data_IF_144762788782
#
_entry.id   IF_144762788782
#
_cell.length_a   1.000
_cell.length_b   1.000
_cell.length_c   1.000
_cell.angle_alpha   90.00
_cell.angle_beta   90.00
_cell.angle_gamma   90.00
#
_symmetry.space_group_name_H-M   'P 1'
#
loop_
_entity.id
_entity.type
_entity.pdbx_description
1 polymer ?
#
# COMPACT_ATOMS: atom_id res chain seq x y z
N UNK A 1 45.68 14.68 -0.53
CA UNK A 1 46.15 16.37 -0.58
C UNK A 1 45.90 17.40 -1.49
N UNK A 2 44.74 18.02 -1.76
CA UNK A 2 44.33 18.97 -1.99
C UNK A 2 43.51 19.93 -0.63
N UNK A 3 44.16 21.11 0.00
CA UNK A 3 44.52 22.12 -1.04
C UNK A 3 43.74 23.46 -0.38
N UNK A 4 43.30 23.59 1.06
CA UNK A 4 42.49 25.12 1.17
C UNK A 4 42.67 26.29 0.20
N UNK A 5 41.34 26.64 0.13
CA UNK A 5 41.45 28.06 -0.48
C UNK A 5 40.60 28.32 0.12
N UNK A 6 39.93 29.04 1.58
CA UNK A 6 39.05 29.54 1.60
C UNK A 6 39.80 30.78 1.86
N UNK A 7 39.40 31.97 0.83
CA UNK A 7 39.65 33.19 0.86
C UNK A 7 38.63 33.88 1.98
N UNK A 8 38.75 34.26 2.63
CA UNK A 8 37.32 35.42 3.76
C UNK A 8 37.75 36.72 2.81
N UNK A 9 36.60 37.20 2.22
CA UNK A 9 36.53 38.60 1.89
C UNK A 9 35.92 39.51 2.99
N UNK A 10 36.65 40.37 3.14
CA UNK A 10 36.10 41.71 4.59
C UNK A 10 34.71 42.18 4.20
N UNK A 11 33.66 41.28 3.99
CA UNK A 11 32.19 41.88 4.20
C UNK A 11 31.32 40.73 4.40
N UNK A 12 31.15 40.62 5.80
CA UNK A 12 29.99 39.83 6.50
C UNK A 12 28.60 39.57 5.54
N UNK A 13 28.46 39.07 4.76
CA UNK A 13 27.36 38.50 3.79
C UNK A 13 27.58 37.00 3.25
N UNK A 14 26.82 36.10 4.24
CA UNK A 14 26.66 34.70 3.83
C UNK A 14 25.70 35.34 2.55
N UNK A 15 26.42 35.16 1.06
CA UNK A 15 25.15 34.90 -0.27
C UNK A 15 25.36 33.55 -0.16
N UNK A 16 24.09 33.25 -0.41
CA UNK A 16 23.19 32.08 -0.89
C UNK A 16 23.76 31.24 -1.83
N UNK A 17 25.20 30.61 -1.89
CA UNK A 17 25.65 30.01 -2.44
C UNK A 17 24.61 29.02 -2.71
N UNK A 18 23.86 29.09 -3.51
CA UNK A 18 22.91 27.81 -4.44
C UNK A 18 24.07 27.76 -5.10
N UNK A 19 24.29 25.94 -5.69
CA UNK A 19 25.05 25.91 -6.56
C UNK A 19 24.48 26.44 -7.94
N UNK A 20 25.32 26.53 -8.78
CA UNK A 20 25.31 26.96 -9.95
C UNK A 20 24.62 25.91 -10.64
N UNK A 21 24.14 25.69 -11.71
CA UNK A 21 24.09 24.07 -12.63
C UNK A 21 25.23 23.66 -12.78
N UNK A 22 26.34 24.45 -12.84
CA UNK A 22 27.95 23.97 -13.48
C UNK A 22 28.33 23.46 -12.37
N UNK A 23 28.00 23.59 -10.93
CA UNK A 23 29.14 22.96 -9.33
C UNK A 23 28.24 21.72 -9.32
N UNK A 24 27.25 21.08 -9.72
CA UNK A 24 26.60 20.13 -9.65
C UNK A 24 27.77 19.10 -10.57
N UNK A 25 28.45 18.06 -9.77
CA UNK A 25 28.55 16.92 -10.50
C UNK A 25 28.03 16.39 -12.37
N UNK A 26 28.57 16.64 -13.34
CA UNK A 26 28.24 16.08 -14.80
C UNK A 26 27.53 15.12 -13.89
N UNK A 27 25.86 14.99 -14.55
CA UNK A 27 25.48 13.79 -13.93
C UNK A 27 26.01 12.78 -15.16
N UNK A 28 25.82 11.61 -13.66
CA UNK A 28 26.47 10.34 -14.16
C UNK A 28 24.90 10.35 -14.65
N UNK A 29 24.96 9.81 -16.60
CA UNK A 29 24.23 9.96 -17.40
C UNK A 29 23.02 9.95 -16.98
N UNK A 30 21.72 10.66 -17.45
CA UNK A 30 20.20 10.69 -16.76
C UNK A 30 19.86 9.38 -16.78
N UNK A 31 19.58 9.11 -15.68
CA UNK A 31 18.99 7.93 -15.75
C UNK A 31 17.27 8.84 -16.80
N UNK A 32 17.60 7.92 -18.25
CA UNK A 32 17.03 8.50 -19.35
C UNK A 32 15.39 8.03 -18.73
N UNK A 33 14.38 8.58 -18.86
CA UNK A 33 12.84 8.33 -18.34
C UNK A 33 12.48 7.17 -19.22
N UNK A 34 12.37 6.05 -18.62
CA UNK A 34 12.15 5.06 -19.90
C UNK A 34 10.92 5.46 -19.66
N UNK A 35 9.94 4.77 -21.07
CA UNK A 35 9.00 4.87 -21.57
C UNK A 35 8.08 4.05 -20.14
N UNK A 36 7.29 4.16 -19.69
CA UNK A 36 5.99 3.91 -18.95
C UNK A 36 5.73 2.13 -18.77
N UNK A 37 6.08 1.02 -18.62
CA UNK A 37 5.47 -0.12 -18.84
C UNK A 37 4.04 -0.66 -18.52
N UNK A 38 3.29 -1.00 -18.61
CA UNK A 38 1.81 -1.07 -18.38
C UNK A 38 2.30 -2.82 -17.20
N UNK A 39 1.35 -3.00 -16.37
CA UNK A 39 0.94 -3.84 -15.36
C UNK A 39 1.06 -5.77 -16.32
N UNK A 40 0.34 -5.47 -17.65
CA UNK A 40 0.70 -6.31 -18.64
C UNK A 40 1.90 -6.76 -19.28
N UNK A 41 2.20 -5.51 -19.68
CA UNK A 41 4.01 -5.91 -19.83
C UNK A 41 4.78 -6.44 -18.85
N UNK A 42 4.35 -6.27 -17.79
CA UNK A 42 5.38 -6.72 -16.41
C UNK A 42 5.40 -7.98 -16.47
N UNK A 43 3.96 -8.60 -16.45
CA UNK A 43 3.50 -9.47 -16.17
C UNK A 43 4.34 -10.40 -16.89
N UNK A 44 4.86 -10.49 -17.88
CA UNK A 44 5.60 -11.17 -19.22
C UNK A 44 6.97 -11.77 -18.31
N UNK A 45 7.51 -11.05 -17.32
CA UNK A 45 8.75 -11.16 -17.00
C UNK A 45 8.53 -12.20 -15.85
N UNK A 46 9.17 -13.73 -15.40
CA UNK A 46 8.89 -14.48 -14.00
C UNK A 46 9.41 -13.88 -12.78
N UNK A 47 10.14 -12.50 -13.07
CA UNK A 47 10.89 -11.98 -11.33
C UNK A 47 10.09 -10.53 -11.60
N UNK A 48 9.49 -10.20 -10.23
CA UNK A 48 9.03 -8.50 -10.23
C UNK A 48 9.61 -7.70 -9.29
N UNK A 49 10.81 -6.85 -9.11
CA UNK A 49 11.34 -6.31 -8.25
C UNK A 49 9.82 -5.23 -7.88
N UNK A 50 9.86 -5.17 -6.34
CA UNK A 50 8.89 -4.40 -5.56
C UNK A 50 9.57 -3.60 -4.62
N UNK A 51 9.87 -1.84 -4.65
CA UNK A 51 10.74 -0.97 -4.27
C UNK A 51 9.47 -0.18 -3.32
N UNK A 52 9.67 0.10 -2.41
CA UNK A 52 8.92 1.50 -1.73
C UNK A 52 9.35 2.64 -2.33
N UNK A 53 8.72 3.82 -2.24
CA UNK A 53 8.73 5.38 -2.61
C UNK A 53 8.46 5.88 -1.29
N UNK A 54 7.84 7.15 -0.81
CA UNK A 54 7.84 7.88 0.11
C UNK A 54 7.21 7.10 0.92
N UNK A 55 6.24 6.12 0.52
CA UNK A 55 5.68 5.05 1.88
C UNK A 55 5.88 4.08 0.66
N UNK A 56 4.71 3.07 0.97
CA UNK A 56 4.70 1.97 0.28
C UNK A 56 4.04 2.52 -0.74
N UNK A 57 4.41 1.33 -2.27
CA UNK A 57 3.95 1.82 -3.17
C UNK A 57 2.92 0.83 -3.97
N UNK A 58 2.02 1.05 -3.92
CA UNK A 58 0.54 0.74 -4.52
C UNK A 58 0.79 -0.33 -5.63
N UNK A 59 1.77 -0.25 -6.30
CA UNK A 59 2.13 -1.02 -6.92
C UNK A 59 2.00 -2.40 -6.93
N UNK A 60 2.82 -3.00 -5.79
CA UNK A 60 2.76 -4.30 -5.15
C UNK A 60 1.88 -5.48 -5.07
N UNK A 61 0.59 -4.24 -4.77
CA UNK A 61 -1.25 -5.56 -5.18
C UNK A 61 -1.07 -5.97 -6.49
N UNK A 62 -0.52 -5.21 -7.43
CA UNK A 62 -0.63 -5.64 -8.94
C UNK A 62 0.32 -6.41 -9.28
N UNK A 63 1.45 -6.58 -9.07
CA UNK A 63 2.61 -7.15 -9.20
C UNK A 63 1.96 -8.66 -8.67
N UNK A 64 1.51 -8.61 -7.45
CA UNK A 64 1.23 -9.76 -6.85
C UNK A 64 -0.06 -10.56 -7.19
N UNK A 65 -0.97 -9.93 -8.12
CA UNK A 65 -1.94 -10.28 -9.05
C UNK A 65 -1.52 -10.75 -10.40
N UNK A 66 -0.01 -10.71 -10.55
CA UNK A 66 0.73 -11.36 -11.60
C UNK A 66 0.84 -12.67 -10.92
N UNK A 67 0.53 -13.77 -11.93
CA UNK A 67 1.78 -15.01 -11.66
C UNK A 67 3.42 -15.12 -11.61
N UNK A 68 3.83 -13.84 -11.43
CA UNK A 68 5.38 -13.78 -11.64
C UNK A 68 5.71 -13.78 -9.45
N UNK A 69 7.01 -14.33 -9.72
CA UNK A 69 7.41 -13.83 -8.48
C UNK A 69 7.77 -12.52 -8.00
N UNK A 70 7.81 -11.96 -7.09
CA UNK A 70 7.43 -11.30 -6.60
C UNK A 70 9.13 -10.64 -5.45
N UNK A 71 9.74 -10.17 -5.45
CA UNK A 71 10.63 -10.25 -4.60
C UNK A 71 10.85 -8.68 -4.46
N UNK A 72 10.21 -8.64 -3.04
CA UNK A 72 9.77 -7.19 -2.19
C UNK A 72 10.65 -6.80 -1.46
N UNK A 73 10.81 -5.32 -1.20
CA UNK A 73 11.72 -4.93 -0.24
C UNK A 73 11.56 -4.93 1.67
N UNK A 74 12.43 -5.40 2.32
CA UNK A 74 12.08 -4.88 3.49
C UNK A 74 11.82 -4.13 4.01
N UNK A 75 10.97 -3.28 4.65
CA UNK A 75 10.99 -1.91 4.80
C UNK A 75 9.85 -1.94 6.31
N UNK A 76 10.19 -0.46 6.85
CA UNK A 76 8.71 -0.66 7.88
C UNK A 76 7.65 0.05 7.55
N UNK A 77 7.53 0.39 6.11
CA UNK A 77 6.44 0.55 4.98
C UNK A 77 5.17 -0.36 5.41
N UNK A 78 4.24 -0.41 5.89
CA UNK A 78 3.02 -1.84 5.24
C UNK A 78 2.04 -0.97 5.08
N UNK A 79 0.96 -1.72 4.19
CA UNK A 79 -0.75 -1.04 3.88
C UNK A 79 -1.28 -2.34 4.68
N UNK A 80 -2.34 -2.14 5.27
CA UNK A 80 -3.71 -2.35 6.22
C UNK A 80 -3.66 -3.87 5.86
N UNK A 81 -3.41 -4.82 4.07
CA UNK A 81 -3.36 -5.31 3.95
C UNK A 81 -2.04 -6.79 4.20
N UNK A 82 -1.06 -6.18 4.35
CA UNK A 82 0.23 -6.75 4.17
C UNK A 82 0.31 -7.81 5.54
N UNK A 83 -0.31 -7.86 6.84
CA UNK A 83 -0.35 -8.18 7.57
C UNK A 83 -1.34 -10.31 7.31
N UNK A 84 -1.60 -10.58 5.72
CA UNK A 84 -1.62 -11.18 5.42
C UNK A 84 -0.64 -11.83 4.10
N UNK A 85 0.29 -10.74 3.62
CA UNK A 85 1.20 -11.08 3.39
C UNK A 85 2.55 -12.05 4.39
N UNK A 86 3.32 -13.15 4.22
CA UNK A 86 3.96 -14.04 4.81
C UNK A 86 5.45 -13.82 3.70
N UNK A 87 6.44 -13.69 3.90
CA UNK A 87 7.68 -14.04 3.45
C UNK A 87 7.66 -15.22 3.08
N UNK A 88 8.82 -15.62 1.49
CA UNK A 88 8.90 -16.89 0.85
C UNK A 88 7.63 -17.48 0.90
N UNK A 89 6.24 -16.68 1.52
CA UNK A 89 5.16 -17.55 0.34
C UNK A 89 4.59 -17.21 -0.12
N UNK A 90 4.06 -15.86 -0.04
CA UNK A 90 3.96 -15.04 -1.20
C UNK A 90 4.73 -14.02 -1.73
N UNK A 91 5.51 -13.82 -1.52
CA UNK A 91 7.11 -12.91 -2.00
C UNK A 91 8.09 -13.39 -1.24
N UNK A 92 8.94 -12.78 -2.25
CA UNK A 92 10.79 -13.15 -1.48
C UNK A 92 11.08 -11.44 -1.05
N UNK A 93 11.78 -11.45 0.22
CA UNK A 93 12.15 -10.98 0.95
C UNK A 93 13.56 -10.25 0.48
N UNK A 94 14.24 -9.26 0.81
CA UNK A 94 15.20 -8.86 -0.24
C UNK A 94 15.70 -7.22 1.23
N UNK A 95 16.81 -6.87 1.29
CA UNK A 95 16.91 -5.47 2.39
C UNK A 95 17.27 -5.66 3.66
N UNK A 96 17.48 -6.95 3.98
CA UNK A 96 17.16 -7.31 5.34
C UNK A 96 18.17 -6.73 6.25
N UNK A 97 19.54 -7.12 5.56
CA UNK A 97 20.94 -6.20 6.15
C UNK A 97 21.46 -5.17 5.06
N UNK A 98 21.48 -5.23 3.91
CA UNK A 98 21.66 -3.84 3.17
C UNK A 98 20.92 -4.12 1.55
N UNK A 99 20.63 -2.89 0.63
CA UNK A 99 20.21 -3.09 -0.41
C UNK A 99 21.00 -3.96 -1.33
N UNK A 100 22.45 -3.94 -0.93
CA UNK A 100 23.11 -4.87 -1.81
C UNK A 100 22.50 -6.33 -1.99
N UNK A 101 21.95 -7.12 -0.44
CA UNK A 101 21.83 -8.25 -0.49
C UNK A 101 20.82 -8.24 -1.99
N UNK A 102 20.55 -7.95 -2.53
CA UNK A 102 19.62 -7.89 -3.69
C UNK A 102 20.24 -8.87 -4.88
N UNK A 103 21.51 -8.63 -5.14
CA UNK A 103 22.69 -8.98 -6.03
C UNK A 103 22.82 -11.03 -6.05
N UNK A 104 22.89 -11.29 -4.53
CA UNK A 104 23.48 -12.59 -4.59
C UNK A 104 21.88 -13.32 -4.60
N UNK A 105 20.24 -12.83 -3.87
CA UNK A 105 18.98 -13.29 -4.39
C UNK A 105 19.32 -13.05 -5.73
N UNK A 106 19.39 -12.53 -6.04
CA UNK A 106 18.89 -12.72 -8.01
C UNK A 106 19.49 -13.72 -8.57
N UNK A 107 21.04 -14.12 -8.04
CA UNK A 107 21.81 -14.97 -8.42
C UNK A 107 21.52 -16.19 -8.37
N UNK A 108 20.83 -16.32 -6.79
CA UNK A 108 20.03 -17.51 -6.07
C UNK A 108 18.85 -17.80 -7.02
N UNK A 109 17.94 -17.19 -7.09
CA UNK A 109 16.58 -17.38 -7.17
C UNK A 109 16.17 -17.87 -8.50
N UNK A 110 17.33 -17.05 -9.67
CA UNK A 110 17.55 -17.39 -11.07
C UNK A 110 17.79 -18.73 -11.14
N UNK A 111 18.33 -19.65 -10.30
CA UNK A 111 18.91 -20.80 -10.49
C UNK A 111 17.95 -21.81 -10.86
N UNK A 112 18.07 -22.64 -12.44
CA UNK A 112 17.17 -23.44 -12.32
C UNK A 112 16.32 -24.25 -11.36
N UNK A 113 17.52 -25.01 -10.53
CA UNK A 113 16.66 -25.47 -9.13
C UNK A 113 15.80 -24.64 -8.60
N UNK A 114 15.63 -23.48 -8.43
CA UNK A 114 14.67 -22.41 -7.47
C UNK A 114 13.44 -22.30 -8.41
N UNK A 115 13.44 -22.72 -9.56
CA UNK A 115 12.30 -22.64 -10.43
C UNK A 115 10.80 -22.89 -9.98
N UNK A 116 10.95 -24.16 -9.14
CA UNK A 116 9.47 -25.02 -8.62
C UNK A 116 9.13 -23.83 -7.81
N UNK A 117 10.34 -23.02 -6.80
CA UNK A 117 9.95 -22.62 -5.24
C UNK A 117 9.48 -21.39 -5.65
N UNK A 118 9.94 -20.67 -6.97
CA UNK A 118 9.99 -19.28 -7.19
C UNK A 118 8.71 -19.26 -8.08
N UNK A 119 8.47 -20.48 -8.76
CA UNK A 119 6.55 -20.63 -9.54
C UNK A 119 5.64 -21.03 -8.30
N UNK A 120 5.77 -21.04 -7.34
CA UNK A 120 5.17 -21.66 -6.01
C UNK A 120 4.53 -20.44 -5.47
N UNK A 121 5.73 -19.61 -5.32
CA UNK A 121 5.54 -18.03 -4.52
C UNK A 121 4.68 -16.99 -5.67
N UNK A 122 5.12 -17.42 -6.91
CA UNK A 122 4.32 -16.21 -7.87
C UNK A 122 2.24 -16.64 -7.62
N UNK A 123 2.49 -18.01 -7.99
CA UNK A 123 1.23 -18.09 -8.01
C UNK A 123 0.66 -18.19 -6.30
N UNK A 124 0.84 -18.02 -5.68
CA UNK A 124 0.51 -18.17 -4.15
C UNK A 124 0.12 -16.46 -4.03
N UNK A 125 1.09 -15.60 -4.09
CA UNK A 125 0.65 -14.31 -3.88
C UNK A 125 0.02 -14.05 -5.25
N UNK A 126 -0.37 -14.34 -6.30
CA UNK A 126 -1.61 -14.07 -7.21
C UNK A 126 -2.89 -14.70 -6.56
N UNK A 127 -2.95 -15.72 -5.81
CA UNK A 127 -3.94 -16.63 -5.45
C UNK A 127 -4.98 -15.47 -4.51
N UNK A 128 -3.95 -14.80 -3.55
CA UNK A 128 -4.28 -14.15 -2.28
C UNK A 128 -5.12 -12.49 -2.41
N UNK A 129 -3.59 -12.48 -3.64
CA UNK A 129 -4.35 -10.79 -4.59
C UNK A 129 -5.86 -11.07 -4.84
N UNK A 130 -6.44 -12.14 -5.48
CA UNK A 130 -7.45 -12.31 -6.28
C UNK A 130 -8.46 -12.33 -5.29
N UNK A 131 -8.53 -12.79 -4.14
CA UNK A 131 -8.90 -13.71 -3.26
C UNK A 131 -9.18 -12.51 -1.90
N UNK A 132 -8.18 -11.50 -2.21
CA UNK A 132 -8.33 -10.08 -1.14
C UNK A 132 -8.18 -8.92 -1.02
N UNK A 133 -7.66 -8.65 -2.00
CA UNK A 133 -7.36 -7.62 -2.90
C UNK A 133 -8.46 -6.80 -4.04
N UNK A 134 -9.56 -7.71 -4.36
CA UNK A 134 -10.21 -7.56 -5.45
C UNK A 134 -10.94 -6.59 -5.06
N UNK A 135 -11.95 -5.45 -5.53
CA UNK A 135 -13.39 -4.54 -5.14
C UNK A 135 -14.09 -5.00 -4.04
N UNK A 136 -14.67 -6.20 -4.05
CA UNK A 136 -15.65 -6.70 -3.32
C UNK A 136 -14.80 -6.51 -1.75
N UNK A 137 -13.45 -7.55 -1.59
CA UNK A 137 -13.00 -7.24 -0.02
C UNK A 137 -12.37 -6.03 -0.03
N UNK A 138 -12.03 -5.33 -0.09
CA UNK A 138 -11.63 -3.81 0.29
C UNK A 138 -13.03 -3.13 0.07
N UNK A 139 -14.31 -3.07 -0.31
CA UNK A 139 -15.56 -2.83 0.31
C UNK A 139 -15.88 -3.01 1.95
N UNK A 140 -15.57 -4.65 1.90
CA UNK A 140 -15.87 -5.09 3.64
C UNK A 140 -15.03 -5.00 4.14
N UNK A 141 -13.86 -4.47 4.03
CA UNK A 141 -12.56 -3.79 5.11
C UNK A 141 -13.08 -2.49 6.12
N UNK A 142 -13.14 -1.83 4.54
CA UNK A 142 -13.77 -0.43 4.52
C UNK A 142 -15.22 -0.14 5.14
N UNK A 143 -15.91 -1.10 4.84
CA UNK A 143 -17.72 -1.37 5.81
C UNK A 143 -16.99 -1.79 7.35
N UNK A 144 -16.27 -2.98 7.44
CA UNK A 144 -15.81 -2.89 8.74
C UNK A 144 -15.41 -2.06 9.47
N UNK A 145 -14.40 -1.34 9.38
CA UNK A 145 -13.59 -0.39 9.31
C UNK A 145 -14.30 0.80 9.90
N UNK A 146 -14.84 1.36 9.05
CA UNK A 146 -15.74 2.70 9.65
C UNK A 146 -16.99 2.28 10.45
N UNK A 147 -17.74 1.38 10.57
CA UNK A 147 -18.11 0.72 11.57
C UNK A 147 -17.54 0.65 13.28
N UNK A 148 -16.73 -0.40 13.10
CA UNK A 148 -15.99 -0.36 14.13
C UNK A 148 -15.17 0.91 14.57
N UNK A 149 -14.95 2.18 13.33
CA UNK A 149 -14.52 3.37 14.17
C UNK A 149 -15.91 4.23 14.75
N UNK A 150 -16.55 4.13 14.38
CA UNK A 150 -17.99 4.46 14.84
C UNK A 150 -18.86 4.12 16.06
N UNK A 151 -17.97 3.04 16.64
CA UNK A 151 -18.39 2.83 17.86
C UNK A 151 -17.98 3.72 19.02
N UNK A 152 -16.65 3.96 18.27
CA UNK A 152 -15.64 4.04 19.28
C UNK A 152 -15.66 6.20 19.43
N UNK A 153 -16.85 6.85 18.60
CA UNK A 153 -16.56 7.98 18.42
C UNK A 153 -17.61 8.36 20.14
N UNK A 154 -16.90 9.10 20.62
CA UNK A 154 -17.69 9.89 21.45
C UNK A 154 -18.46 10.57 22.09
N UNK A 155 -18.79 11.53 20.58
CA UNK A 155 -19.72 12.04 20.27
C UNK A 155 -20.40 12.12 18.90
N UNK A 156 -21.05 10.29 18.40
CA UNK A 156 -21.64 9.88 17.46
C UNK A 156 -22.14 11.84 16.76
N UNK A 157 -22.08 12.32 15.66
CA UNK A 157 -22.41 13.15 14.80
C UNK A 157 -23.74 13.01 14.64
N UNK A 158 -24.80 14.12 14.99
CA UNK A 158 -26.46 13.98 15.10
C UNK A 158 -26.49 15.34 14.07
N UNK A 159 -27.85 15.04 12.40
CA UNK A 159 -27.90 16.08 12.05
C UNK A 159 -28.44 17.29 12.84
N UNK A 160 -28.75 17.51 14.22
CA UNK A 160 -29.16 18.10 15.03
C UNK A 160 -28.00 19.14 15.47
N UNK A 161 -27.03 18.36 15.65
CA UNK A 161 -25.76 18.91 16.27
C UNK A 161 -25.74 20.27 14.47
N UNK A 162 -25.52 20.13 13.32
CA UNK A 162 -25.65 20.30 12.36
C UNK A 162 -26.78 21.19 11.72
N UNK A 163 -27.36 22.35 12.24
CA UNK A 163 -28.73 22.81 11.61
C UNK A 163 -28.68 23.83 10.26
N UNK A 164 -27.41 23.64 9.86
CA UNK A 164 -27.39 24.18 8.81
C UNK A 164 -26.82 23.44 7.54
N UNK A 165 -26.38 22.24 8.26
CA UNK A 165 -25.89 20.99 7.23
C UNK A 165 -26.87 20.56 6.04
N UNK A 166 -26.38 20.81 4.99
CA UNK A 166 -27.58 20.16 3.62
C UNK A 166 -27.28 18.67 3.36
N UNK A 167 -28.17 18.28 2.58
CA UNK A 167 -28.00 16.71 1.96
C UNK A 167 -26.88 17.19 0.69
N UNK A 168 -25.60 16.86 1.04
CA UNK A 168 -25.13 16.70 -0.66
C UNK A 168 -26.15 16.28 -1.41
N UNK A 169 -26.91 16.95 -2.44
CA UNK A 169 -27.04 16.50 -3.47
C UNK A 169 -26.14 15.53 -4.14
N UNK A 170 -26.99 14.39 -4.60
CA UNK A 170 -26.65 13.08 -5.12
C UNK A 170 -25.38 13.46 -6.08
N UNK A 171 -24.46 13.59 -6.31
CA UNK A 171 -23.87 13.77 -7.67
C UNK A 171 -24.10 12.81 -8.20
N UNK A 172 -24.64 13.32 -9.95
CA UNK A 172 -24.64 12.46 -10.87
C UNK A 172 -23.50 11.69 -11.20
N UNK A 173 -22.35 12.14 -10.38
CA UNK A 173 -21.12 11.49 -11.01
C UNK A 173 -20.08 11.09 -9.73
N UNK A 174 -19.62 10.32 -9.53
CA UNK A 174 -18.62 9.73 -8.69
C UNK A 174 -16.83 10.10 -9.35
N UNK A 175 -16.75 10.43 -8.26
CA UNK A 175 -14.71 10.82 -8.13
C UNK A 175 -14.52 12.17 -8.73
N UNK A 176 -13.17 12.67 -9.46
CA UNK A 176 -12.55 14.11 -9.90
C UNK A 176 -12.69 14.00 -11.59
N UNK A 177 -13.73 13.31 -11.89
CA UNK A 177 -13.91 13.36 -13.15
C UNK A 177 -14.74 14.55 -13.74
N UNK A 178 -13.90 14.96 -15.02
CA UNK A 178 -14.86 15.88 -15.81
C UNK A 178 -16.30 15.83 -16.32
N UNK A 179 -16.70 16.91 -17.05
CA UNK A 179 -18.19 16.72 -17.24
C UNK A 179 -18.57 15.61 -18.34
N UNK A 180 -18.16 15.29 -19.67
CA UNK A 180 -18.24 14.37 -20.61
C UNK A 180 -17.64 13.16 -20.35
N UNK A 181 -16.77 12.60 -18.68
CA UNK A 181 -16.15 11.65 -19.00
C UNK A 181 -17.08 10.55 -18.95
N UNK A 182 -17.75 9.54 -18.95
CA UNK A 182 -18.29 8.08 -18.93
C UNK A 182 -17.86 7.62 -17.95
N UNK A 183 -16.56 7.63 -17.35
CA UNK A 183 -15.32 7.61 -16.38
C UNK A 183 -16.71 7.68 -15.08
N UNK A 184 -16.81 8.95 -15.05
CA UNK A 184 -17.84 9.89 -14.04
C UNK A 184 -19.05 9.38 -13.65
N UNK A 185 -19.59 8.34 -14.35
CA UNK A 185 -20.96 8.04 -14.02
C UNK A 185 -21.54 7.23 -12.80
N UNK A 186 -22.39 7.27 -12.43
CA UNK A 186 -22.38 6.52 -11.02
C UNK A 186 -22.33 4.82 -11.36
N UNK A 187 -21.23 4.34 -10.16
CA UNK A 187 -20.90 2.70 -10.84
C UNK A 187 -21.99 1.69 -9.61
N UNK A 188 -22.45 2.57 -9.19
CA UNK A 188 -23.84 1.40 -8.19
C UNK A 188 -25.19 2.51 -8.31
N UNK A 189 -26.31 1.92 -9.06
CA UNK A 189 -27.59 2.71 -8.45
C UNK A 189 -28.10 2.26 -7.67
N UNK A 190 -27.96 2.45 -6.56
CA UNK A 190 -28.67 2.01 -4.89
C UNK A 190 -30.28 2.18 -5.32
N UNK A 191 -30.96 2.77 -6.41
CA UNK A 191 -32.32 2.65 -6.17
C UNK A 191 -33.05 1.71 -6.65
N UNK A 192 -32.60 1.30 -7.70
CA UNK A 192 -32.48 0.17 -9.17
C UNK A 192 -32.11 -1.08 -8.71
N UNK A 193 -31.59 -0.94 -7.26
CA UNK A 193 -31.38 -2.57 -6.78
C UNK A 193 -32.82 -3.36 -6.49
N UNK A 194 -32.48 -4.51 -7.26
CA UNK A 194 -34.01 -5.70 -7.28
C UNK A 194 -33.40 -6.88 -6.72
N UNK A 195 -34.27 -8.01 -6.38
CA UNK A 195 -34.24 -8.94 -6.34
C UNK A 195 -33.26 -9.23 -6.10
N UNK A 196 -32.21 -10.11 -7.00
CA UNK A 196 -30.79 -11.17 -6.09
C UNK A 196 -29.76 -10.00 -5.69
N UNK A 197 -29.89 -8.77 -6.18
CA UNK A 197 -29.02 -7.68 -6.01
C UNK A 197 -29.20 -7.41 -4.24
N UNK A 198 -30.60 -7.22 -3.96
CA UNK A 198 -31.13 -6.88 -1.96
C UNK A 198 -30.93 -8.09 -1.19
N UNK A 199 -31.20 -9.26 -1.92
CA UNK A 199 -30.71 -10.63 -1.15
C UNK A 199 -29.51 -10.51 -0.95
N UNK A 200 -28.11 -10.46 -1.74
CA UNK A 200 -26.74 -10.34 -1.55
C UNK A 200 -26.60 -9.23 -0.58
N UNK A 201 -27.20 -8.03 -1.21
CA UNK A 201 -26.82 -6.97 0.42
C UNK A 201 -27.19 -7.23 1.55
N UNK A 202 -28.10 -7.87 1.61
CA UNK A 202 -28.58 -8.91 3.28
C UNK A 202 -27.62 -9.40 3.71
N UNK A 203 -27.18 -10.55 3.23
CA UNK A 203 -26.71 -11.41 3.24
C UNK A 203 -25.38 -11.08 3.53
N UNK A 204 -24.78 -10.13 2.99
CA UNK A 204 -23.18 -9.09 3.20
C UNK A 204 -23.45 -8.28 4.21
N UNK A 205 -23.98 -7.53 4.82
CA UNK A 205 -24.64 -7.01 5.70
C UNK A 205 -24.89 -7.80 7.11
N UNK A 206 -24.76 -8.90 7.04
CA UNK A 206 -25.06 -10.06 8.29
C UNK A 206 -23.63 -10.64 8.33
N UNK A 207 -23.14 -10.88 7.08
CA UNK A 207 -21.83 -11.21 7.04
C UNK A 207 -20.39 -10.23 8.19
N UNK A 208 -21.11 -8.91 7.94
CA UNK A 208 -20.13 -7.80 8.33
C UNK A 208 -20.27 -7.52 9.99
N UNK A 209 -21.93 -7.70 9.99
CA UNK A 209 -21.83 -7.70 11.24
C UNK A 209 -21.37 -9.07 12.42
N UNK A 210 -21.23 -10.08 11.82
CA UNK A 210 -20.64 -10.92 12.94
C UNK A 210 -19.14 -10.50 12.42
N UNK A 211 -18.76 -10.51 11.59
CA UNK A 211 -16.95 -9.67 11.46
C UNK A 211 -16.91 -8.50 12.83
N UNK A 212 -17.82 -7.41 12.88
CA UNK A 212 -17.55 -6.05 13.73
C UNK A 212 -17.90 -6.75 14.46
N UNK A 213 -18.73 -7.96 15.20
CA UNK A 213 -19.38 -7.92 16.70
C UNK A 213 -17.97 -9.43 17.22
N UNK A 214 -17.24 -9.87 16.25
CA UNK A 214 -16.06 -11.02 16.36
C UNK A 214 -14.78 -9.64 16.52
N UNK A 215 -14.90 -8.84 16.43
CA UNK A 215 -13.55 -8.19 16.38
C UNK A 215 -13.91 -7.25 17.71
N UNK A 216 -15.33 -6.60 17.91
CA UNK A 216 -15.24 -5.97 19.29
C UNK A 216 -15.36 -7.19 20.16
N UNK A 217 -15.59 -8.07 20.21
CA UNK A 217 -15.11 -9.04 21.57
C UNK A 217 -13.81 -9.20 21.73
N UNK A 218 -12.71 -9.56 20.71
CA UNK A 218 -10.98 -9.99 20.43
C UNK A 218 -10.66 -8.01 20.98
N UNK A 219 -10.86 -7.13 20.90
CA UNK A 219 -10.92 -5.63 21.48
C UNK A 219 -11.23 -5.64 22.63
N UNK A 220 -12.10 -6.17 23.18
CA UNK A 220 -12.72 -6.02 24.32
C UNK A 220 -11.48 -6.98 25.34
N UNK A 221 -11.64 -8.35 25.38
CA UNK A 221 -10.40 -9.30 25.35
C UNK A 221 -8.93 -8.74 25.70
N UNK A 222 -8.47 -7.97 24.47
CA UNK A 222 -7.31 -7.56 24.86
C UNK A 222 -7.17 -6.42 25.43
N UNK A 223 -7.89 -5.34 26.02
CA UNK A 223 -8.59 -4.01 26.69
C UNK A 223 -8.39 -5.21 28.18
N UNK A 224 -9.07 -5.46 28.86
CA UNK A 224 -8.76 -6.60 30.04
C UNK A 224 -7.79 -7.38 29.97
N UNK A 225 -6.97 -7.92 29.22
CA UNK A 225 -5.45 -8.64 29.75
C UNK A 225 -4.37 -7.40 29.29
N UNK A 226 -4.85 -6.15 29.16
CA UNK A 226 -3.52 -5.21 28.95
C UNK A 226 -2.80 -5.61 27.66
N UNK A 227 -3.19 -6.65 27.04
CA UNK A 227 -2.49 -6.65 25.71
C UNK A 227 -2.43 -5.96 24.54
N UNK A 228 -1.06 -5.15 24.21
CA UNK A 228 -1.06 -5.07 22.97
C UNK A 228 -1.35 -5.24 21.86
N UNK A 229 -1.91 -5.06 21.13
CA UNK A 229 -2.46 -5.20 20.04
C UNK A 229 -1.18 -5.19 18.74
N UNK A 230 -0.79 -6.29 18.31
CA UNK A 230 0.64 -5.91 17.45
C UNK A 230 0.26 -6.92 16.39
N UNK A 231 0.14 -6.27 15.36
CA UNK A 231 -0.26 -7.58 13.99
C UNK A 231 1.27 -8.24 13.34
N UNK A 232 1.18 -9.00 12.89
CA UNK A 232 2.51 -9.99 12.12
C UNK A 232 3.40 -9.20 11.73
N UNK A 233 2.78 -7.98 10.87
CA UNK A 233 3.87 -7.29 10.10
C UNK A 233 4.33 -6.71 10.63
N UNK A 234 3.77 -5.65 11.84
CA UNK A 234 4.35 -4.39 12.63
C UNK A 234 5.67 -5.13 13.47
N UNK A 235 5.12 -6.71 13.71
CA UNK A 235 6.71 -7.97 14.20
C UNK A 235 7.44 -8.06 13.34
N UNK A 236 7.10 -8.07 12.14
CA UNK A 236 8.16 -8.75 11.53
C UNK A 236 8.85 -7.48 10.63
N UNK A 237 8.69 -6.32 10.88
CA UNK A 237 9.04 -5.04 10.05
C UNK A 237 10.25 -4.70 10.94
N UNK A 238 11.06 -4.12 9.96
CA UNK A 238 12.27 -3.25 10.82
C UNK A 238 11.67 -1.82 11.31
N UNK A 239 12.66 -1.98 13.11
CA UNK A 239 12.37 -1.12 13.56
C UNK A 239 12.80 0.61 13.09
N UNK A 240 12.01 1.23 12.99
CA UNK A 240 12.53 2.48 12.64
C UNK A 240 13.04 3.42 13.48
N UNK A 241 13.44 3.08 14.51
CA UNK A 241 14.01 4.04 15.70
C UNK A 241 15.84 2.88 15.94
N UNK A 242 15.88 1.63 15.39
CA UNK A 242 17.52 1.21 15.26
C UNK A 242 17.86 1.85 13.99
N UNK A 243 16.82 2.30 13.02
CA UNK A 243 17.26 2.70 11.58
C UNK A 243 17.80 4.12 11.21
N UNK A 244 17.92 4.73 12.71
CA UNK A 244 18.36 6.07 12.86
C UNK A 244 19.94 6.06 13.67
N UNK A 245 20.11 5.24 13.94
CA UNK A 245 21.60 5.36 14.89
C UNK A 245 22.60 4.56 13.29
#
# INVERSE_FOLDING_TARGET
>A
RLGANTQLTRRGKCKNIYAAAGDLPRPAAPLSVRRWVNIEQQAQYKFLLQLDGHSCSWRLQFLLATNSAVIKQSSYYWEYWYSLLQPYQHFWPFWEKSPYDILPILENVTQPSMERTMRRIGARGSALAHRYLNPHARQCYWRALLELYSNRLQQPPSLAAWPRAQPVATAPREGWHGPKSARGRPRIDWEGLHGKLRAWRRSDRESLRRVVLRVEAELAEAQLSGERLQSDVELRSPDIRASQQ
#
